data_IF_551003611502
#
_entry.id   IF_551003611502
#
_cell.length_a   1.000
_cell.length_b   1.000
_cell.length_c   1.000
_cell.angle_alpha   90.00
_cell.angle_beta   90.00
_cell.angle_gamma   90.00
#
_symmetry.space_group_name_H-M   'P 1'
#
loop_
_entity.id
_entity.type
_entity.pdbx_description
1 polymer ?
#
# COMPACT_ATOMS: atom_id res chain seq x y z
N UNK A 1 -27.59 -2.46 -59.94
CA UNK A 1 -27.59 -1.34 -61.02
C UNK A 1 -27.02 -0.01 -59.85
N UNK A 2 -25.70 0.62 -60.66
CA UNK A 2 -24.94 1.81 -60.17
C UNK A 2 -25.76 2.57 -60.91
N UNK A 3 -25.89 3.85 -60.87
CA UNK A 3 -26.32 5.18 -60.96
C UNK A 3 -25.29 6.39 -60.42
N UNK A 4 -24.44 7.36 -60.98
CA UNK A 4 -23.87 7.68 -62.35
C UNK A 4 -23.24 9.16 -62.31
N UNK A 5 -22.01 9.53 -62.18
CA UNK A 5 -21.35 10.27 -62.88
C UNK A 5 -21.98 12.01 -62.48
N UNK A 6 -20.94 12.95 -61.79
CA UNK A 6 -20.37 13.60 -62.80
C UNK A 6 -19.23 14.38 -62.09
N UNK A 7 -17.65 14.51 -62.84
CA UNK A 7 -16.59 15.20 -62.26
C UNK A 7 -17.40 16.86 -62.57
N UNK A 8 -16.01 17.58 -62.04
CA UNK A 8 -15.62 18.97 -63.25
C UNK A 8 -14.35 19.23 -62.42
N UNK A 9 -13.46 19.82 -63.17
CA UNK A 9 -12.18 19.83 -62.93
C UNK A 9 -11.60 21.31 -63.12
N UNK A 10 -10.15 21.45 -62.66
CA UNK A 10 -9.67 22.95 -63.14
C UNK A 10 -9.14 23.70 -61.96
N UNK A 11 -8.34 23.76 -61.52
CA UNK A 11 -6.78 24.23 -62.07
C UNK A 11 -6.79 25.70 -61.85
N UNK A 12 -5.99 26.50 -61.53
CA UNK A 12 -4.82 27.12 -61.67
C UNK A 12 -3.99 27.94 -60.85
N UNK A 13 -2.41 27.74 -61.09
CA UNK A 13 -1.78 28.14 -60.12
C UNK A 13 -1.12 29.70 -60.28
N UNK A 14 -0.48 30.09 -58.78
CA UNK A 14 -0.03 31.69 -58.77
C UNK A 14 0.98 31.16 -57.97
N UNK A 15 2.05 31.53 -57.77
CA UNK A 15 3.00 31.46 -56.88
C UNK A 15 3.58 33.16 -56.35
N UNK A 16 4.07 33.18 -55.23
CA UNK A 16 4.41 34.07 -54.64
C UNK A 16 5.11 33.85 -53.72
N UNK A 17 6.30 33.84 -53.70
CA UNK A 17 7.27 33.68 -52.01
C UNK A 17 7.71 35.26 -52.16
N UNK A 18 7.74 35.13 -50.83
CA UNK A 18 8.48 36.49 -49.81
C UNK A 18 8.42 35.73 -48.05
N UNK A 19 9.71 36.52 -48.40
CA UNK A 19 10.88 36.20 -46.46
C UNK A 19 9.82 36.81 -45.26
N UNK A 20 10.23 36.08 -44.62
CA UNK A 20 9.65 36.43 -43.38
C UNK A 20 10.83 35.65 -42.19
N UNK A 21 11.31 35.75 -41.55
CA UNK A 21 12.50 35.04 -40.53
C UNK A 21 11.67 35.37 -39.02
N UNK A 22 11.88 34.42 -38.10
CA UNK A 22 11.96 34.74 -36.43
C UNK A 22 11.23 33.66 -35.87
N UNK A 23 11.67 32.99 -34.98
CA UNK A 23 11.29 32.59 -33.31
C UNK A 23 10.01 31.58 -33.53
N UNK A 24 10.26 30.20 -33.64
CA UNK A 24 9.72 29.26 -33.17
C UNK A 24 9.54 29.25 -31.53
N UNK A 25 8.49 29.84 -31.28
CA UNK A 25 8.47 29.53 -29.73
C UNK A 25 7.32 28.49 -29.47
N UNK A 26 8.25 27.18 -28.99
CA UNK A 26 7.83 25.84 -28.35
C UNK A 26 7.59 26.60 -27.20
N UNK A 27 5.93 26.92 -27.15
CA UNK A 27 4.97 27.00 -25.45
C UNK A 27 5.34 25.60 -24.84
N UNK A 28 6.69 26.05 -24.11
CA UNK A 28 7.14 25.51 -22.99
C UNK A 28 5.70 25.69 -21.70
N UNK A 29 4.97 24.09 -22.02
CA UNK A 29 3.77 24.32 -20.95
C UNK A 29 4.83 24.29 -19.55
N UNK A 30 5.10 25.08 -18.45
CA UNK A 30 5.13 24.93 -17.38
C UNK A 30 3.83 23.80 -16.83
N UNK A 31 4.23 22.81 -16.33
CA UNK A 31 3.73 21.92 -15.58
C UNK A 31 3.60 22.54 -14.31
N UNK A 32 2.30 23.07 -14.05
CA UNK A 32 2.30 23.59 -12.77
C UNK A 32 2.67 22.32 -11.33
N UNK A 33 3.55 22.55 -10.84
CA UNK A 33 3.84 21.50 -9.77
C UNK A 33 2.64 20.89 -8.94
N UNK A 34 1.41 20.92 -9.15
CA UNK A 34 0.81 21.10 -7.79
C UNK A 34 2.02 19.49 -6.42
N UNK A 35 1.64 20.27 -5.33
CA UNK A 35 2.06 20.17 -4.21
C UNK A 35 1.84 18.48 -4.23
N UNK A 36 2.70 17.63 -4.25
CA UNK A 36 2.39 15.76 -3.86
C UNK A 36 1.27 15.66 -3.24
N UNK A 37 0.39 15.07 -3.59
CA UNK A 37 -1.08 14.64 -2.23
C UNK A 37 -0.01 13.79 -1.14
N UNK A 38 0.87 12.91 -1.62
CA UNK A 38 1.56 12.11 -0.63
C UNK A 38 2.73 12.41 0.15
N UNK A 39 3.23 11.61 1.40
CA UNK A 39 3.89 12.05 2.11
C UNK A 39 5.33 11.42 1.56
N UNK A 40 6.12 11.79 0.82
CA UNK A 40 7.26 11.09 0.20
C UNK A 40 8.86 11.43 0.81
N UNK A 41 9.68 11.01 0.50
CA UNK A 41 10.88 10.72 0.85
C UNK A 41 11.73 10.39 0.01
N UNK A 42 13.10 10.20 0.50
CA UNK A 42 13.47 9.64 -0.89
C UNK A 42 13.97 8.44 -1.68
N UNK A 43 13.32 7.58 -0.56
CA UNK A 43 13.36 5.79 -1.18
C UNK A 43 11.96 5.56 -0.92
N UNK A 44 11.00 5.65 -0.31
CA UNK A 44 9.62 5.61 0.61
C UNK A 44 8.44 6.86 -0.13
N UNK A 45 6.92 6.08 -0.01
CA UNK A 45 6.13 7.55 0.26
C UNK A 45 5.16 6.81 0.97
N UNK A 46 4.34 7.61 1.79
CA UNK A 46 3.46 6.52 2.19
C UNK A 46 2.13 6.74 1.69
N UNK A 47 1.52 4.72 1.21
CA UNK A 47 0.35 4.96 0.62
C UNK A 47 -0.82 5.15 1.68
N UNK A 48 -1.85 5.43 0.83
CA UNK A 48 -3.29 6.06 1.51
C UNK A 48 -3.96 4.67 2.29
N UNK A 49 -3.46 3.48 1.64
CA UNK A 49 -3.65 1.82 2.61
C UNK A 49 -3.46 2.27 3.72
N UNK A 50 -2.09 2.60 4.08
CA UNK A 50 -1.17 2.54 5.17
C UNK A 50 -1.68 4.09 5.95
N UNK A 51 -2.53 5.14 5.57
CA UNK A 51 -2.92 6.12 6.30
C UNK A 51 -4.09 6.00 6.84
N UNK A 52 -4.81 4.86 6.98
CA UNK A 52 -5.93 4.66 7.73
C UNK A 52 -5.64 4.16 8.92
N UNK A 53 -4.10 3.67 9.27
CA UNK A 53 -3.38 3.29 10.57
C UNK A 53 -3.85 4.57 11.60
N UNK A 54 -4.17 5.62 10.63
CA UNK A 54 -4.36 7.30 11.56
C UNK A 54 -5.50 7.58 11.38
N UNK A 55 -6.19 7.84 10.43
CA UNK A 55 -6.83 8.16 9.84
C UNK A 55 -8.36 7.53 10.18
N UNK A 56 -8.24 6.51 9.76
CA UNK A 56 -9.71 5.62 9.72
C UNK A 56 -10.31 5.10 11.36
N UNK A 57 -11.14 5.88 11.90
CA UNK A 57 -12.03 5.55 12.84
C UNK A 57 -12.11 4.22 12.99
N UNK A 58 -12.44 3.22 11.99
CA UNK A 58 -13.10 1.57 12.51
C UNK A 58 -11.67 1.19 12.37
N UNK A 59 -10.56 1.52 12.08
CA UNK A 59 -8.98 1.01 12.08
C UNK A 59 -8.86 -0.33 13.31
N UNK A 60 -8.92 -1.14 13.22
CA UNK A 60 -9.18 -2.20 14.42
C UNK A 60 -7.68 -2.53 15.14
N UNK A 61 -6.58 -2.31 14.25
CA UNK A 61 -5.09 -2.48 14.94
C UNK A 61 -4.97 -0.85 15.64
N UNK A 62 -3.47 -1.37 16.26
CA UNK A 62 -3.05 0.07 16.96
C UNK A 62 -2.82 1.04 16.17
N UNK A 63 -3.77 2.13 16.73
CA UNK A 63 -4.15 3.65 16.16
C UNK A 63 -2.41 4.42 16.31
N UNK A 64 -1.97 5.08 15.55
CA UNK A 64 -1.33 5.71 15.22
C UNK A 64 -1.54 7.42 15.17
N UNK A 65 -0.81 7.73 16.22
CA UNK A 65 -0.90 9.94 16.66
C UNK A 65 0.10 10.34 16.52
N UNK A 66 1.12 10.14 16.08
CA UNK A 66 2.16 10.48 16.18
C UNK A 66 2.05 10.83 14.50
N UNK A 67 2.90 12.04 14.16
CA UNK A 67 2.91 13.20 12.66
C UNK A 67 3.42 11.53 11.73
N UNK A 68 2.41 11.89 10.09
CA UNK A 68 2.57 10.68 9.17
C UNK A 68 4.12 11.46 8.44
N UNK A 69 4.24 12.83 8.59
CA UNK A 69 5.43 13.38 7.68
C UNK A 69 6.44 12.88 8.64
N UNK A 70 6.87 12.95 9.77
CA UNK A 70 7.80 12.60 10.83
C UNK A 70 8.07 10.85 10.49
N UNK A 71 6.67 10.43 10.66
CA UNK A 71 6.95 8.84 10.55
C UNK A 71 7.92 8.43 9.53
N UNK A 72 6.93 9.54 7.99
CA UNK A 72 7.68 8.95 6.97
C UNK A 72 8.91 9.24 7.06
N UNK A 73 9.66 10.46 7.20
CA UNK A 73 10.85 10.99 6.86
C UNK A 73 11.60 9.79 7.92
N UNK A 74 11.17 9.71 9.48
CA UNK A 74 12.49 8.66 10.00
C UNK A 74 12.33 7.46 9.60
N UNK A 75 11.46 6.88 8.62
CA UNK A 75 11.66 5.46 8.03
C UNK A 75 12.70 5.72 6.60
N UNK A 76 12.35 6.54 6.18
CA UNK A 76 13.61 7.12 5.12
C UNK A 76 15.09 7.34 5.60
N UNK A 77 15.32 7.88 6.40
CA UNK A 77 16.42 7.87 6.90
C UNK A 77 17.23 7.08 7.67
N UNK A 78 16.11 6.37 8.54
CA UNK A 78 16.77 4.77 9.15
C UNK A 78 17.03 3.89 8.15
N UNK A 79 16.41 3.84 6.65
CA UNK A 79 16.67 2.98 6.02
C UNK A 79 18.61 3.17 5.13
N UNK A 80 18.43 4.93 5.24
CA UNK A 80 20.08 4.97 4.76
C UNK A 80 21.18 4.73 5.97
N UNK A 81 20.56 4.93 7.06
CA UNK A 81 21.96 4.81 8.34
C UNK A 81 21.95 3.05 8.22
N UNK A 82 21.53 2.67 8.17
CA UNK A 82 21.22 1.09 8.13
C UNK A 82 21.75 0.37 6.71
N UNK A 83 22.38 0.92 5.52
CA UNK A 83 22.99 0.89 4.25
C UNK A 83 21.82 0.54 2.99
N UNK A 84 20.57 0.43 3.54
CA UNK A 84 19.68 0.43 2.40
C UNK A 84 19.04 -0.68 1.54
N UNK A 85 19.69 -1.43 2.22
CA UNK A 85 19.06 -3.31 2.03
C UNK A 85 17.58 -3.28 2.37
N UNK A 86 16.97 -3.93 1.57
CA UNK A 86 15.58 -4.19 1.70
C UNK A 86 15.68 -5.81 1.61
N UNK A 87 14.64 -6.12 2.66
CA UNK A 87 14.26 -7.40 3.23
C UNK A 87 13.08 -7.83 2.02
N UNK A 88 13.46 -9.00 1.88
CA UNK A 88 12.23 -9.61 1.06
C UNK A 88 10.95 -10.19 1.64
N UNK A 89 10.07 -9.90 1.22
CA UNK A 89 8.51 -10.40 1.45
C UNK A 89 7.68 -11.07 0.76
N UNK A 90 6.98 -11.81 1.15
CA UNK A 90 6.47 -13.04 0.50
C UNK A 90 6.09 -13.25 -0.96
N UNK A 91 6.68 -11.66 -1.75
CA UNK A 91 6.62 -12.02 -3.17
C UNK A 91 7.52 -10.95 -3.65
N UNK A 92 8.05 -11.06 -4.99
CA UNK A 92 9.15 -9.45 -5.38
C UNK A 92 8.22 -8.89 -5.22
N UNK A 93 7.78 -7.99 -5.15
CA UNK A 93 6.58 -6.52 -5.64
C UNK A 93 6.07 -6.39 -4.06
N UNK A 94 6.78 -7.11 -2.96
CA UNK A 94 6.43 -6.94 -1.22
C UNK A 94 8.43 -7.02 -0.46
N UNK A 95 8.26 -5.67 0.13
CA UNK A 95 9.63 -5.68 1.01
C UNK A 95 9.72 -4.80 2.83
N UNK A 96 10.40 -4.88 3.26
CA UNK A 96 10.10 -5.10 4.47
C UNK A 96 11.37 -3.96 5.14
N UNK A 97 11.34 -3.20 5.73
CA UNK A 97 12.06 -2.18 6.51
C UNK A 97 12.14 -2.49 7.53
N UNK A 98 12.82 -2.73 8.98
CA UNK A 98 12.12 -2.93 10.11
C UNK A 98 13.02 -1.97 10.87
N UNK A 99 12.47 -1.07 11.68
CA UNK A 99 12.85 0.39 12.71
C UNK A 99 12.37 0.14 13.74
N UNK A 100 13.44 0.61 14.93
CA UNK A 100 13.31 0.77 15.91
C UNK A 100 11.46 1.77 16.18
N UNK A 101 10.41 1.15 17.49
CA UNK A 101 9.39 1.47 17.65
C UNK A 101 9.57 3.13 18.18
N UNK A 102 9.89 3.89 17.17
CA UNK A 102 10.07 5.08 17.75
C UNK A 102 8.31 5.86 17.62
N UNK A 103 6.82 4.85 17.21
CA UNK A 103 6.30 5.14 17.04
C UNK A 103 5.52 5.07 19.07
N UNK A 104 6.40 4.59 19.63
CA UNK A 104 5.77 3.82 20.79
C UNK A 104 4.53 3.26 21.00
N UNK A 105 4.16 2.21 19.71
CA UNK A 105 3.09 1.42 19.78
C UNK A 105 2.95 0.45 20.49
N UNK A 106 1.69 0.36 20.93
CA UNK A 106 1.77 -1.46 21.62
C UNK A 106 1.92 -2.54 20.31
N UNK A 107 2.29 -3.88 21.10
CA UNK A 107 2.48 -4.99 20.01
C UNK A 107 1.08 -4.98 19.77
N UNK A 108 1.17 -5.63 18.80
CA UNK A 108 -0.29 -6.14 17.42
C UNK A 108 -1.00 -7.24 17.88
N UNK A 109 -0.02 -8.41 18.61
CA UNK A 109 -0.61 -9.60 18.61
C UNK A 109 -0.17 -10.16 19.62
N UNK A 110 -0.70 -11.05 21.00
CA UNK A 110 -0.30 -11.91 22.07
C UNK A 110 -0.29 -12.81 21.61
N UNK A 111 0.58 -13.49 23.10
CA UNK A 111 0.24 -14.87 22.83
C UNK A 111 -0.99 -15.37 23.64
N UNK A 112 -2.18 -16.69 23.29
CA UNK A 112 -3.20 -17.24 23.87
C UNK A 112 -2.06 -17.58 24.70
N UNK A 113 -2.79 -17.44 26.28
CA UNK A 113 -2.63 -18.63 27.43
C UNK A 113 -4.16 -18.95 28.64
N UNK A 114 -3.63 -19.50 28.81
CA UNK A 114 -5.03 -20.07 29.72
C UNK A 114 -5.63 -19.14 30.62
N UNK A 115 -4.82 -17.48 31.28
CA UNK A 115 -5.43 -16.35 31.74
C UNK A 115 -6.12 -15.83 30.72
N UNK A 116 -5.63 -15.70 29.60
CA UNK A 116 -6.37 -15.06 28.38
C UNK A 116 -7.16 -15.53 27.50
N UNK A 117 -7.60 -16.86 27.37
CA UNK A 117 -7.66 -17.42 26.05
C UNK A 117 -9.25 -17.09 25.80
N UNK A 118 -10.27 -17.02 27.55
CA UNK A 118 -11.59 -16.73 27.58
C UNK A 118 -11.59 -15.09 27.06
N UNK A 119 -10.92 -14.34 26.75
CA UNK A 119 -11.06 -13.13 26.09
C UNK A 119 -11.04 -12.80 24.22
N UNK A 120 -10.96 -14.10 24.30
CA UNK A 120 -10.73 -13.75 22.19
C UNK A 120 -12.13 -14.13 21.91
N UNK A 121 -12.04 -12.80 21.27
CA UNK A 121 -13.13 -12.46 20.92
C UNK A 121 -13.52 -13.13 19.19
N UNK A 122 -14.52 -13.56 18.79
CA UNK A 122 -14.74 -13.88 16.96
C UNK A 122 -15.71 -13.02 16.16
N UNK A 123 -15.59 -12.83 15.08
CA UNK A 123 -16.95 -12.04 14.01
C UNK A 123 -16.56 -12.15 13.09
N UNK A 124 -17.08 -11.36 11.92
CA UNK A 124 -16.59 -11.18 10.53
C UNK A 124 -16.34 -9.73 10.20
N UNK A 125 -15.51 -9.60 10.13
CA UNK A 125 -14.77 -8.05 10.11
C UNK A 125 -14.24 -8.10 8.25
N UNK A 126 -14.30 -6.76 7.93
CA UNK A 126 -13.39 -6.17 6.69
C UNK A 126 -12.45 -5.04 7.16
N UNK A 127 -11.87 -4.93 5.80
CA UNK A 127 -10.41 -3.86 6.35
C UNK A 127 -10.84 -3.04 6.02
N UNK A 128 -11.77 -2.67 4.70
CA UNK A 128 -12.36 -1.43 3.87
C UNK A 128 -14.14 -2.00 3.42
N UNK A 129 -14.41 -1.03 2.92
CA UNK A 129 -15.93 -1.14 2.74
C UNK A 129 -16.23 -2.00 1.38
N UNK A 130 -15.44 -2.10 0.51
CA UNK A 130 -15.12 -3.16 -0.58
C UNK A 130 -14.43 -4.24 -0.43
N UNK A 131 -14.26 -4.55 0.15
CA UNK A 131 -13.60 -6.10 0.95
C UNK A 131 -14.97 -7.04 1.01
N UNK A 132 -15.06 -7.84 1.01
CA UNK A 132 -15.57 -9.21 1.71
C UNK A 132 -15.50 -9.31 3.23
N UNK A 133 -16.60 -9.64 4.19
CA UNK A 133 -15.80 -9.59 5.66
C UNK A 133 -15.48 -10.93 5.78
N UNK A 134 -14.79 -11.28 6.51
CA UNK A 134 -13.89 -12.60 6.87
C UNK A 134 -13.58 -12.82 8.21
N UNK A 135 -14.09 -14.46 8.76
CA UNK A 135 -13.99 -14.71 10.04
C UNK A 135 -12.57 -14.28 10.71
N UNK A 136 -13.12 -13.22 11.70
CA UNK A 136 -11.47 -12.78 12.80
C UNK A 136 -11.30 -13.23 14.08
N UNK A 137 -10.33 -13.45 14.96
CA UNK A 137 -10.49 -13.35 16.07
C UNK A 137 -9.52 -12.69 16.71
N UNK A 138 -9.26 -12.01 18.00
CA UNK A 138 -8.74 -11.28 18.44
C UNK A 138 -9.13 -11.18 20.02
N UNK A 139 -8.24 -9.75 20.63
CA UNK A 139 -8.49 -9.94 21.91
C UNK A 139 -8.50 -8.39 21.81
N UNK A 140 -9.73 -7.77 22.64
CA UNK A 140 -10.19 -6.25 22.64
C UNK A 140 -9.10 -5.94 23.49
N UNK A 141 -8.40 -4.70 23.34
CA UNK A 141 -7.42 -3.90 23.93
C UNK A 141 -8.20 -3.84 25.52
N UNK A 142 -9.05 -3.20 25.35
CA UNK A 142 -9.91 -2.59 26.79
C UNK A 142 -10.47 -4.09 27.69
N UNK A 143 -9.88 -5.36 27.12
CA UNK A 143 -10.08 -6.09 28.14
C UNK A 143 -8.65 -6.75 28.49
N UNK A 144 -7.61 -6.07 28.13
CA UNK A 144 -6.11 -6.73 28.97
C UNK A 144 -5.76 -5.72 29.68
N UNK A 145 -5.40 -5.75 30.69
CA UNK A 145 -4.90 -5.07 31.51
C UNK A 145 -3.52 -4.44 31.75
N UNK A 146 -2.76 -4.62 30.79
CA UNK A 146 -1.22 -4.26 30.20
C UNK A 146 -1.23 -4.55 28.56
N UNK A 147 -1.39 -3.70 27.66
CA UNK A 147 -0.38 -4.04 26.73
C UNK A 147 0.89 -3.46 26.70
N UNK A 148 2.34 -4.64 26.32
CA UNK A 148 3.22 -4.20 26.11
C UNK A 148 3.79 -3.54 24.84
N UNK A 149 4.40 -2.45 25.21
CA UNK A 149 5.36 -1.45 23.78
C UNK A 149 6.05 -2.57 23.11
N UNK A 150 5.69 -2.27 21.66
CA UNK A 150 6.87 -3.01 20.90
C UNK A 150 7.99 -2.92 20.89
N UNK A 151 9.23 -3.30 20.64
CA UNK A 151 10.22 -3.16 20.61
C UNK A 151 10.72 -2.53 19.08
N UNK A 152 10.19 -3.10 17.66
CA UNK A 152 10.33 -3.03 16.35
C UNK A 152 9.21 -2.24 15.64
N UNK A 153 9.57 -1.97 14.32
CA UNK A 153 8.11 -1.50 13.46
C UNK A 153 8.52 -1.90 12.34
N UNK A 154 7.65 -3.21 12.00
CA UNK A 154 7.86 -4.07 10.79
C UNK A 154 6.88 -3.04 9.43
N UNK A 155 7.81 -2.54 8.86
CA UNK A 155 7.05 -1.23 7.86
C UNK A 155 7.11 -2.34 6.41
N UNK A 156 5.70 -2.59 6.01
CA UNK A 156 6.04 -3.21 4.56
C UNK A 156 5.71 -2.36 3.19
N UNK A 157 6.73 -2.62 2.70
CA UNK A 157 6.48 -1.72 1.54
C UNK A 157 6.15 -2.50 0.12
N UNK A 158 5.19 -1.90 -0.97
CA UNK A 158 5.00 -2.74 -2.24
C UNK A 158 5.41 -1.95 -3.19
N UNK A 159 5.97 -2.16 -3.95
CA UNK A 159 6.37 -1.78 -5.38
C UNK A 159 5.40 -1.33 -5.68
N UNK A 160 5.48 0.58 -6.39
CA UNK A 160 4.62 1.12 -7.13
C UNK A 160 4.17 1.09 -8.53
N UNK A 161 4.35 -0.33 -8.76
CA UNK A 161 3.88 -1.06 -9.78
C UNK A 161 2.83 -1.83 -9.64
N UNK A 162 2.80 -2.60 -8.24
CA UNK A 162 2.16 -3.47 -7.81
C UNK A 162 0.90 -2.50 -7.05
N UNK A 163 1.28 -1.51 -6.52
CA UNK A 163 0.65 -0.36 -5.78
C UNK A 163 -0.70 0.01 -7.37
N UNK A 164 0.18 0.28 -8.62
CA UNK A 164 -0.87 1.00 -9.84
C UNK A 164 -1.56 -0.23 -10.00
N UNK A 165 -1.31 -1.70 -10.48
CA UNK A 165 -1.71 -2.87 -10.89
C UNK A 165 -3.43 -3.27 -9.55
N UNK A 166 -3.53 -3.27 -8.39
CA UNK A 166 -4.30 -3.46 -7.54
C UNK A 166 -5.40 -2.28 -7.92
N UNK A 167 -4.54 -0.99 -7.66
CA UNK A 167 -5.72 0.21 -7.90
C UNK A 167 -6.37 0.15 -9.46
N UNK A 168 -5.66 -0.64 -10.58
CA UNK A 168 -6.31 -0.51 -11.51
C UNK A 168 -7.18 -1.32 -11.84
N UNK A 169 -7.02 -3.12 -11.11
CA UNK A 169 -8.42 -3.86 -11.14
C UNK A 169 -9.19 -3.44 -9.81
N UNK A 170 -9.26 -2.24 -8.62
CA UNK A 170 -10.49 -1.74 -8.14
C UNK A 170 -11.05 -0.69 -9.16
N UNK A 171 -10.49 -0.80 -10.32
CA UNK A 171 -11.47 0.49 -10.76
C UNK A 171 -10.96 1.46 -11.43
N UNK A 172 -9.85 1.93 -10.87
CA UNK A 172 -9.09 3.11 -11.10
C UNK A 172 -8.44 3.34 -12.34
N UNK A 173 -8.23 4.64 -13.72
CA UNK A 173 -7.97 4.48 -14.32
C UNK A 173 -6.00 4.21 -14.27
N UNK A 174 -5.13 3.50 -14.95
CA UNK A 174 -3.47 3.35 -14.98
C UNK A 174 -3.37 4.75 -15.11
N UNK A 175 -3.44 5.52 -16.21
CA UNK A 175 -2.81 6.61 -16.24
C UNK A 175 -3.07 7.95 -15.48
N UNK A 176 -4.31 7.62 -14.59
CA UNK A 176 -4.51 8.28 -13.55
C UNK A 176 -3.17 8.32 -12.54
N UNK A 177 -3.45 7.02 -12.02
CA UNK A 177 -2.88 6.33 -10.70
C UNK A 177 -1.22 6.93 -11.22
N UNK A 178 -0.74 6.43 -12.34
CA UNK A 178 0.90 6.53 -12.59
C UNK A 178 0.77 7.77 -12.70
N UNK A 179 0.19 8.77 -13.01
CA UNK A 179 0.62 10.44 -12.63
C UNK A 179 0.71 10.64 -11.35
N UNK A 180 -0.56 10.27 -10.66
CA UNK A 180 -0.59 10.96 -9.38
C UNK A 180 0.56 9.96 -8.24
N UNK A 181 1.46 9.13 -8.32
CA UNK A 181 2.09 8.32 -7.61
C UNK A 181 3.25 8.63 -7.59
N UNK A 182 3.82 9.53 -6.48
CA UNK A 182 5.43 9.84 -6.21
C UNK A 182 6.00 8.79 -7.38
N UNK A 183 7.70 9.83 -7.94
CA UNK A 183 8.19 8.72 -9.00
C UNK A 183 9.30 7.82 -8.04
N UNK A 184 8.82 6.81 -7.06
CA UNK A 184 9.72 6.30 -6.44
C UNK A 184 9.51 5.22 -5.51
N UNK A 185 10.07 3.69 -6.02
CA UNK A 185 9.90 2.34 -6.23
C UNK A 185 9.31 2.59 -5.66
N UNK A 186 9.11 2.44 -4.20
CA UNK A 186 8.49 1.54 -3.05
C UNK A 186 7.33 2.48 -2.18
N UNK A 187 6.35 2.04 -2.17
CA UNK A 187 5.19 2.84 -1.24
C UNK A 187 4.60 1.85 0.27
N UNK A 188 4.68 2.49 1.71
CA UNK A 188 4.73 1.92 2.60
C UNK A 188 3.26 1.52 2.60
N UNK A 189 2.70 0.22 2.38
CA UNK A 189 1.01 -0.02 2.81
C UNK A 189 0.65 -0.71 4.13
N UNK A 190 1.64 -0.64 5.04
CA UNK A 190 1.53 -0.97 6.31
C UNK A 190 1.81 -1.39 6.76
N UNK A 191 2.16 -0.85 8.70
CA UNK A 191 2.97 -0.81 9.74
C UNK A 191 2.71 -1.73 10.95
N UNK A 192 3.33 -2.53 11.10
CA UNK A 192 3.21 -3.48 12.02
C UNK A 192 4.30 -3.60 13.25
N UNK A 193 3.66 -3.28 14.48
CA UNK A 193 4.35 -2.55 15.78
C UNK A 193 4.56 -4.32 16.71
N UNK A 194 5.85 -4.75 16.63
CA UNK A 194 6.35 -5.95 17.62
C UNK A 194 7.33 -6.13 17.87
N UNK A 195 7.62 -7.31 18.37
CA UNK A 195 8.93 -7.42 19.32
C UNK A 195 10.14 -7.89 18.47
N UNK A 196 9.68 -8.44 17.35
CA UNK A 196 10.70 -9.24 16.52
C UNK A 196 11.17 -8.55 15.12
N UNK A 197 12.64 -8.68 14.79
CA UNK A 197 12.97 -7.67 14.16
C UNK A 197 12.98 -8.37 12.36
N UNK A 198 12.08 -8.99 12.57
CA UNK A 198 11.62 -9.68 11.30
C UNK A 198 10.58 -10.40 10.93
N UNK A 199 10.29 -10.66 9.86
CA UNK A 199 8.98 -10.60 9.28
C UNK A 199 8.23 -11.91 10.19
N UNK A 200 6.80 -11.61 11.08
CA UNK A 200 5.62 -12.50 11.71
C UNK A 200 4.89 -12.77 10.54
N UNK A 201 4.68 -14.09 10.55
CA UNK A 201 4.16 -14.48 9.31
C UNK A 201 2.56 -13.89 9.11
N UNK A 202 1.97 -13.47 7.80
CA UNK A 202 0.67 -12.62 7.70
C UNK A 202 -0.12 -13.94 8.29
N UNK A 203 -1.66 -13.17 8.54
CA UNK A 203 -2.79 -14.20 9.04
C UNK A 203 -3.13 -15.05 8.00
N UNK A 204 -3.41 -16.31 8.38
CA UNK A 204 -4.06 -16.86 7.23
C UNK A 204 -4.87 -16.63 6.65
N UNK A 205 -5.97 -16.01 7.27
CA UNK A 205 -6.79 -15.21 6.12
C UNK A 205 -6.38 -14.43 4.87
N UNK A 206 -5.42 -13.83 5.54
CA UNK A 206 -4.40 -12.71 4.34
C UNK A 206 -4.33 -13.47 3.28
N UNK A 207 -3.20 -14.57 3.28
CA UNK A 207 -2.88 -15.62 2.69
C UNK A 207 -4.30 -15.99 1.58
N UNK A 208 -5.48 -16.40 1.87
CA UNK A 208 -6.56 -17.01 1.63
C UNK A 208 -6.90 -15.78 0.79
N UNK A 209 -6.99 -14.33 1.44
CA UNK A 209 -7.79 -13.21 0.54
C UNK A 209 -6.59 -12.85 -0.88
N UNK A 210 -5.12 -12.99 -0.55
CA UNK A 210 -4.10 -12.63 -1.58
C UNK A 210 -4.70 -13.81 -2.91
N UNK A 211 -4.53 -14.74 -2.65
CA UNK A 211 -5.29 -15.83 -3.47
C UNK A 211 -6.54 -16.01 -3.92
N UNK A 212 -7.08 -15.10 -4.02
CA UNK A 212 -8.92 -14.73 -4.42
C UNK A 212 -8.50 -13.68 -5.59
N UNK A 213 -7.33 -12.92 -5.42
CA UNK A 213 -7.21 -11.93 -6.60
C UNK A 213 -7.43 -10.44 -5.98
N UNK A 214 -6.96 -9.39 -7.56
CA UNK A 214 -6.89 -8.35 -6.74
C UNK A 214 -8.16 -7.84 -6.94
N UNK A 215 -9.27 -7.85 -7.41
CA UNK A 215 -10.56 -7.64 -7.57
C UNK A 215 -10.98 -7.94 -6.21
N UNK A 216 -10.72 -8.89 -5.25
CA UNK A 216 -11.48 -9.03 -4.12
C UNK A 216 -10.35 -8.59 -2.59
N UNK A 217 -9.13 -7.40 -3.17
CA UNK A 217 -8.37 -6.63 -2.17
C UNK A 217 -6.99 -7.62 -1.95
N UNK A 218 -7.17 -8.60 -2.55
CA UNK A 218 -5.95 -9.73 -2.46
C UNK A 218 -4.68 -8.51 -3.55
N UNK A 219 -3.87 -9.62 -3.09
CA UNK A 219 -2.21 -9.17 -4.19
C UNK A 219 -2.39 -9.51 -5.83
N UNK A 220 -3.41 -10.97 -5.72
CA UNK A 220 -3.33 -11.75 -6.76
C UNK A 220 -1.94 -13.13 -6.48
N UNK A 221 -1.61 -13.10 -5.50
CA UNK A 221 -0.23 -14.11 -5.69
C UNK A 221 -1.34 -15.50 -4.70
N UNK A 222 -0.94 -16.12 -5.99
CA UNK A 222 -1.23 -18.32 -5.44
C UNK A 222 -0.70 -18.62 -4.02
N UNK A 223 -1.64 -19.15 -3.57
CA UNK A 223 -1.52 -19.48 -2.13
C UNK A 223 -0.21 -20.83 -1.93
N UNK A 224 1.04 -20.26 -0.83
CA UNK A 224 2.16 -21.23 -0.57
C UNK A 224 1.08 -21.99 0.18
N UNK A 225 1.38 -23.37 0.28
CA UNK A 225 0.69 -24.49 1.65
C UNK A 225 2.09 -24.70 2.47
N UNK A 226 3.30 -24.42 2.34
CA UNK A 226 4.09 -24.52 3.46
C UNK A 226 4.25 -23.00 4.34
N UNK A 227 4.21 -21.92 3.70
CA UNK A 227 3.84 -20.82 3.95
C UNK A 227 2.59 -20.39 5.00
N UNK A 228 1.16 -21.28 4.30
CA UNK A 228 0.34 -21.41 4.88
C UNK A 228 0.11 -22.26 6.20
N UNK A 229 0.93 -23.00 6.23
CA UNK A 229 1.07 -24.19 7.55
C UNK A 229 1.83 -23.21 8.75
N UNK A 230 2.82 -22.53 8.05
CA UNK A 230 3.83 -22.09 8.83
C UNK A 230 2.77 -20.43 9.70
N UNK A 231 2.16 -20.07 8.92
CA UNK A 231 1.24 -19.02 9.31
C UNK A 231 0.32 -19.49 10.28
N UNK A 232 -0.50 -20.56 10.15
CA UNK A 232 -1.76 -21.42 10.98
C UNK A 232 -0.35 -22.07 11.98
N UNK A 233 0.58 -22.41 12.25
CA UNK A 233 1.26 -22.79 13.58
C UNK A 233 2.06 -21.38 14.35
N UNK A 234 1.81 -19.98 14.05
CA UNK A 234 2.28 -19.09 14.54
C UNK A 234 0.65 -18.32 15.65
N UNK A 235 -0.35 -18.52 14.37
CA UNK A 235 -1.45 -17.92 14.61
C UNK A 235 -2.55 -18.77 15.47
N UNK A 236 -2.29 -20.19 15.59
CA UNK A 236 -2.84 -20.42 16.30
C UNK A 236 -2.86 -20.45 18.12
N UNK A 237 -1.63 -19.92 18.58
CA UNK A 237 -1.84 -19.80 19.50
C UNK A 237 -1.78 -17.87 19.84
N UNK A 238 -1.61 -17.57 19.06
CA UNK A 238 -1.73 -15.97 18.89
C UNK A 238 -2.75 -15.54 18.49
N UNK A 239 -3.35 -14.27 19.36
CA UNK A 239 -4.53 -13.27 18.71
C UNK A 239 -3.79 -11.79 18.67
N UNK A 240 -4.38 -11.49 17.52
CA UNK A 240 -4.30 -9.85 17.12
C UNK A 240 -5.05 -9.22 18.43
N UNK A 241 -4.48 -7.75 18.95
CA UNK A 241 -4.73 -7.12 19.60
C UNK A 241 -6.08 -6.12 18.52
N UNK A 242 -7.35 -5.85 19.01
CA UNK A 242 -8.18 -4.88 18.52
C UNK A 242 -8.65 -3.59 19.51
N UNK A 243 -8.51 -2.47 18.66
CA UNK A 243 -9.05 -1.40 19.73
C UNK A 243 -10.85 -1.28 19.57
#
# INVERSE_FOLDING_TARGET
MPGAIRQAFRSLRGGGSLKGSCGARGTVRAMSTAASKYLTGKHFFLDPFAERQWDDPSYKGGRITKSKEEFTQRVNDHHEKVGGDLVDGYAPFCKHVFVPNFLELPVQAVPITDSNEKLVQSGYVRRTPKELPVLSRWISESSLETVPVAKMLDVILYSRKQIIAERVAQGDKEEDVDAELPQVDWGIISIKAQDEDHEIPMQPITMMRNALGKEEGGSGVPMDRDKYEASVKYWDSHATIQS
#
